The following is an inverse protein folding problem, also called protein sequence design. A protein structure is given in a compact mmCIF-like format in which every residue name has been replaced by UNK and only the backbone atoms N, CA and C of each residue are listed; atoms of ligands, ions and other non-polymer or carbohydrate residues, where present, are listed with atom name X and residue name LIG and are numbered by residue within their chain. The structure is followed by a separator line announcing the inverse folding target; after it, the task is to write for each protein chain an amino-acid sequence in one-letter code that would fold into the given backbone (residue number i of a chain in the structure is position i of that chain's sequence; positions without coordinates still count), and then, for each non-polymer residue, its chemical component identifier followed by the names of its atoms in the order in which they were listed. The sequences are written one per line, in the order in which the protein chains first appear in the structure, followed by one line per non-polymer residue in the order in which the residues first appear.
data_IF_761659842645
#
_entry.id   IF_761659842645
#
_cell.length_a   1.000
_cell.length_b   1.000
_cell.length_c   1.000
_cell.angle_alpha   90.00
_cell.angle_beta   90.00
_cell.angle_gamma   90.00
#
_symmetry.space_group_name_H-M   'P 1'
#
loop_
_entity.id
_entity.type
_entity.pdbx_description
1 polymer ?
#
# COMPACT_ATOMS: atom_id res chain seq x y z
N UNK A 1 -10.23 -3.76 3.60
CA UNK A 1 -8.68 -3.99 3.53
C UNK A 1 -8.19 -2.44 4.52
N UNK A 2 -6.96 -2.87 5.28
CA UNK A 2 -6.42 -1.88 6.16
C UNK A 2 -4.79 -1.67 5.59
N UNK A 3 -4.59 -0.52 4.98
CA UNK A 3 -3.44 -0.82 4.26
C UNK A 3 -2.24 0.76 4.94
N UNK A 4 -1.29 0.50 5.35
CA UNK A 4 -0.78 1.25 6.05
C UNK A 4 0.74 1.49 5.37
N UNK A 5 1.00 2.45 4.59
CA UNK A 5 1.44 3.33 3.66
C UNK A 5 2.87 3.73 4.14
N UNK A 6 4.10 3.64 3.11
CA UNK A 6 5.27 4.55 3.90
C UNK A 6 5.79 3.76 4.94
N UNK A 7 5.81 2.34 5.26
CA UNK A 7 6.39 1.91 6.31
C UNK A 7 7.98 1.60 6.42
N UNK A 8 8.43 2.65 6.95
CA UNK A 8 9.72 3.03 7.53
C UNK A 8 10.22 3.44 8.55
N UNK A 9 11.86 3.18 8.84
CA UNK A 9 12.13 3.33 10.54
C UNK A 9 12.09 5.06 10.80
N UNK A 10 11.82 5.91 9.70
CA UNK A 10 11.60 7.80 10.08
C UNK A 10 10.15 7.68 10.19
N UNK A 11 8.91 6.87 9.35
CA UNK A 11 7.26 6.85 9.85
C UNK A 11 6.61 6.50 10.86
N UNK A 12 7.54 5.08 11.37
CA UNK A 12 6.58 3.89 12.25
C UNK A 12 6.41 4.77 13.23
N UNK A 13 7.23 6.00 13.86
CA UNK A 13 6.56 6.22 14.76
C UNK A 13 5.24 7.11 15.31
N UNK A 14 5.01 7.74 13.75
CA UNK A 14 4.16 8.57 13.44
C UNK A 14 2.53 7.15 13.79
N UNK A 15 2.98 5.93 12.85
CA UNK A 15 2.23 4.41 13.40
C UNK A 15 1.79 3.84 14.42
N UNK A 16 2.32 3.61 15.23
CA UNK A 16 2.70 3.21 16.96
C UNK A 16 1.22 3.44 17.32
N UNK A 17 0.99 4.29 17.43
CA UNK A 17 -0.11 4.19 18.85
C UNK A 17 -1.39 4.21 17.57
N UNK A 18 -1.56 4.55 16.49
CA UNK A 18 -2.48 4.09 15.88
C UNK A 18 -3.16 2.20 15.85
N UNK A 19 -1.58 2.31 15.49
CA UNK A 19 -1.69 0.51 15.39
C UNK A 19 -2.02 0.24 16.86
N UNK A 20 -1.65 0.34 17.81
CA UNK A 20 -1.98 -0.02 19.33
C UNK A 20 -3.56 -0.10 19.22
N UNK A 21 -4.00 1.52 18.98
CA UNK A 21 -5.56 1.54 19.26
C UNK A 21 -6.53 0.14 18.20
N UNK A 22 -6.04 0.37 17.35
CA UNK A 22 -6.74 -0.66 16.09
C UNK A 22 -6.43 -2.80 16.65
N UNK A 23 -5.27 -2.46 17.08
CA UNK A 23 -5.21 -4.08 17.90
C UNK A 23 -6.14 -4.06 19.40
N UNK A 24 -6.78 -3.06 19.63
CA UNK A 24 -7.81 -2.76 21.08
C UNK A 24 -9.24 -3.34 20.14
N UNK A 25 -9.56 -2.94 19.20
CA UNK A 25 -10.51 -3.37 18.51
C UNK A 25 -11.36 -5.30 17.57
N UNK A 26 -10.97 -5.65 16.79
CA UNK A 26 -11.29 -6.42 16.91
C UNK A 26 -10.37 -7.44 15.72
N UNK A 27 -9.45 -7.58 16.23
CA UNK A 27 -8.10 -8.57 15.19
C UNK A 27 -8.14 -8.04 14.39
N UNK A 28 -7.96 -6.70 13.67
CA UNK A 28 -8.11 -6.26 12.41
C UNK A 28 -6.76 -6.51 11.75
N UNK A 29 -6.18 -7.10 10.51
CA UNK A 29 -5.07 -7.72 10.02
C UNK A 29 -4.73 -6.59 8.79
N UNK A 30 -3.64 -5.94 9.07
CA UNK A 30 -2.93 -5.34 8.02
C UNK A 30 -2.32 -5.32 6.83
N UNK A 31 -2.32 -4.66 5.54
CA UNK A 31 -1.41 -5.34 5.18
C UNK A 31 -0.12 -3.73 5.14
N UNK A 32 0.99 -3.96 5.28
CA UNK A 32 2.29 -2.96 5.57
C UNK A 32 2.31 -2.56 3.98
N UNK A 33 2.84 -1.75 4.21
CA UNK A 33 3.82 -0.91 2.40
C UNK A 33 5.32 -1.03 3.23
N UNK A 34 5.85 -1.28 3.03
CA UNK A 34 7.49 -1.13 3.77
C UNK A 34 8.35 -0.66 2.54
N UNK A 35 9.10 0.17 2.91
CA UNK A 35 10.19 0.85 2.31
C UNK A 35 11.44 0.65 2.73
N UNK A 36 11.99 -0.18 1.60
CA UNK A 36 13.55 -0.77 2.21
C UNK A 36 14.56 0.54 2.91
N UNK A 37 14.44 1.35 2.11
CA UNK A 37 15.48 3.00 2.32
C UNK A 37 15.38 4.10 2.52
N UNK A 38 14.21 4.34 2.97
CA UNK A 38 13.11 5.89 2.90
C UNK A 38 13.91 6.79 2.86
N UNK A 39 13.75 7.61 1.72
CA UNK A 39 14.87 8.42 1.17
C UNK A 39 16.59 8.97 1.21
N UNK A 40 16.57 7.20 1.24
CA UNK A 40 17.96 7.25 1.32
C UNK A 40 18.85 7.22 2.64
N UNK A 41 18.10 7.56 3.93
CA UNK A 41 18.49 7.87 4.98
C UNK A 41 19.10 6.57 6.14
N UNK A 42 17.87 6.19 6.64
CA UNK A 42 17.72 5.12 7.32
C UNK A 42 17.72 3.50 7.08
N UNK A 43 18.05 3.20 6.27
CA UNK A 43 18.18 1.89 5.91
C UNK A 43 17.52 0.75 6.77
N UNK A 44 15.94 0.03 6.54
CA UNK A 44 15.45 -0.88 7.48
C UNK A 44 16.30 -2.17 7.73
N UNK A 45 17.68 -2.55 6.82
CA UNK A 45 18.98 -3.38 7.58
C UNK A 45 19.13 -3.36 9.17
N UNK A 46 19.30 -1.71 8.84
CA UNK A 46 19.95 -1.44 10.28
C UNK A 46 18.66 -0.86 11.32
N UNK A 47 17.33 -0.92 11.04
CA UNK A 47 16.68 -0.63 12.10
C UNK A 47 15.78 -1.90 12.98
N UNK A 48 16.72 -2.72 13.64
CA UNK A 48 16.20 -4.28 14.31
C UNK A 48 15.32 -3.57 15.17
N UNK A 49 15.11 -2.27 15.71
CA UNK A 49 13.31 -2.14 16.86
C UNK A 49 12.49 -2.13 14.98
N UNK A 50 12.42 -1.61 14.36
CA UNK A 50 11.11 -1.81 13.61
C UNK A 50 11.12 -3.50 13.06
N UNK A 51 12.62 -4.15 12.45
CA UNK A 51 12.07 -4.87 11.98
C UNK A 51 11.46 -6.37 12.96
N UNK A 52 11.56 -5.74 14.53
CA UNK A 52 10.93 -6.84 15.23
C UNK A 52 9.75 -6.41 15.26
N UNK A 53 9.02 -5.40 15.06
CA UNK A 53 7.67 -5.59 15.04
C UNK A 53 6.97 -5.63 13.76
N UNK A 54 7.82 -5.62 13.00
CA UNK A 54 7.30 -6.46 11.18
C UNK A 54 7.25 -7.61 11.72
N UNK A 55 7.99 -8.60 12.21
CA UNK A 55 7.94 -9.34 12.44
C UNK A 55 6.71 -10.32 13.45
N UNK A 56 6.57 -10.01 14.80
CA UNK A 56 5.46 -9.87 15.31
C UNK A 56 4.11 -9.64 14.72
N UNK A 57 4.01 -8.48 13.45
CA UNK A 57 2.70 -8.47 12.97
C UNK A 57 2.69 -9.53 11.89
N UNK A 58 3.75 -10.11 11.12
CA UNK A 58 3.34 -11.31 10.39
C UNK A 58 2.87 -12.10 11.26
N UNK A 59 3.42 -12.30 12.78
CA UNK A 59 2.74 -13.85 13.48
C UNK A 59 2.01 -13.51 14.11
N UNK A 60 1.21 -12.03 13.95
CA UNK A 60 -0.08 -11.60 14.37
C UNK A 60 -1.16 -11.82 12.99
N UNK A 61 -0.54 -12.32 11.57
CA UNK A 61 -1.68 -12.28 10.71
C UNK A 61 -1.73 -11.20 9.60
N UNK A 62 -0.74 -10.34 9.83
CA UNK A 62 -1.06 -9.11 8.79
C UNK A 62 0.21 -9.69 7.27
N UNK A 63 0.20 -8.79 6.75
CA UNK A 63 1.23 -9.01 5.46
C UNK A 63 1.79 -7.98 5.05
N UNK A 64 3.00 -8.33 4.82
CA UNK A 64 4.09 -7.32 4.15
C UNK A 64 4.21 -7.45 2.67
N UNK A 65 3.87 -6.15 2.12
CA UNK A 65 4.41 -5.95 0.75
C UNK A 65 5.64 -4.54 0.46
N UNK A 66 5.99 -5.08 -0.56
CA UNK A 66 7.57 -3.53 -0.94
C UNK A 66 6.56 -2.26 -1.78
N UNK A 67 6.80 -1.50 -1.13
CA UNK A 67 6.55 -0.41 -1.65
C UNK A 67 7.49 0.62 -1.62
N UNK A 68 8.33 0.42 -3.18
CA UNK A 68 9.30 1.58 -3.53
C UNK A 68 10.52 0.33 -3.14
N UNK A 69 11.86 1.07 -3.39
CA UNK A 69 13.04 0.55 -2.39
C UNK A 69 13.30 2.09 -1.84
N UNK A 70 13.40 2.62 -2.14
CA UNK A 70 13.93 4.73 -1.73
C UNK A 70 12.85 5.68 -1.52
N UNK A 71 11.82 5.24 -1.78
CA UNK A 71 10.03 6.01 -1.85
C UNK A 71 10.35 7.64 -2.14
N UNK A 72 12.06 7.58 -3.00
CA UNK A 72 11.98 9.19 -3.71
C UNK A 72 12.75 9.17 -4.88
N UNK A 73 11.93 10.13 -6.21
CA UNK A 73 12.01 10.27 -7.38
C UNK A 73 13.84 10.90 -7.49
N UNK A 74 14.55 9.90 -8.11
CA UNK A 74 16.08 10.12 -8.29
C UNK A 74 16.27 9.81 -9.80
N UNK A 75 15.52 9.81 -10.64
CA UNK A 75 15.50 9.75 -12.25
C UNK A 75 16.30 11.22 -12.53
N UNK A 76 16.80 11.23 -13.31
CA UNK A 76 17.62 12.45 -14.45
C UNK A 76 16.56 13.80 -14.26
N UNK A 77 16.86 15.05 -14.45
CA UNK A 77 15.34 15.82 -14.68
C UNK A 77 15.05 15.60 -15.86
N UNK A 78 13.20 15.85 -15.51
CA UNK A 78 12.07 16.06 -16.27
C UNK A 78 12.99 17.03 -17.72
N UNK A 79 12.56 15.95 -19.07
CA UNK A 79 12.52 16.29 -20.46
C UNK A 79 11.66 16.72 -20.75
N UNK A 80 10.36 16.50 -20.27
CA UNK A 80 9.23 16.78 -20.84
C UNK A 80 8.53 17.68 -20.10
N UNK A 81 7.25 18.72 -19.99
CA UNK A 81 6.23 19.39 -19.51
C UNK A 81 5.33 18.32 -18.59
N UNK A 82 5.11 17.73 -19.38
CA UNK A 82 4.18 16.32 -18.84
C UNK A 82 5.04 15.97 -17.18
N UNK A 83 6.28 15.67 -18.06
CA UNK A 83 7.71 15.04 -16.58
C UNK A 83 6.98 15.71 -15.31
N UNK A 84 7.48 17.12 -15.46
CA UNK A 84 7.58 18.17 -15.15
C UNK A 84 6.85 18.15 -13.97
N UNK A 85 5.70 18.14 -14.67
CA UNK A 85 4.62 18.28 -13.63
C UNK A 85 3.88 16.88 -12.84
N UNK A 86 4.19 15.47 -13.34
CA UNK A 86 4.24 14.44 -12.81
C UNK A 86 5.31 14.27 -11.42
N UNK A 87 6.73 14.56 -11.53
CA UNK A 87 7.49 14.54 -11.15
C UNK A 87 7.86 15.72 -10.23
N UNK A 88 7.64 16.83 -10.63
CA UNK A 88 7.58 18.22 -9.36
C UNK A 88 6.36 18.97 -8.80
N UNK A 89 5.38 18.36 -9.53
CA UNK A 89 4.12 19.26 -9.05
C UNK A 89 2.94 18.27 -8.25
N UNK A 90 2.85 17.32 -8.97
CA UNK A 90 1.76 16.06 -8.63
C UNK A 90 2.54 15.51 -7.32
N UNK A 91 3.87 14.84 -7.56
CA UNK A 91 4.47 14.17 -6.24
C UNK A 91 5.87 14.52 -6.97
N UNK A 92 6.59 14.26 -5.63
CA UNK A 92 8.18 13.74 -5.25
C UNK A 92 8.51 12.01 -4.83
N UNK A 93 7.67 11.67 -5.16
CA UNK A 93 8.04 9.85 -4.58
C UNK A 93 7.82 9.03 -5.99
N UNK A 94 7.80 9.61 -7.05
CA UNK A 94 7.33 8.70 -8.16
C UNK A 94 8.53 7.72 -8.35
N UNK A 95 9.30 7.01 -7.42
CA UNK A 95 10.64 6.73 -7.50
C UNK A 95 10.01 5.44 -9.25
N UNK A 96 9.52 5.02 -9.56
CA UNK A 96 8.94 3.99 -10.49
C UNK A 96 8.08 4.67 -11.32
N UNK A 97 8.17 5.71 -11.65
CA UNK A 97 7.36 6.51 -12.86
C UNK A 97 8.29 6.35 -14.10
N UNK A 98 9.92 6.99 -14.17
CA UNK A 98 10.35 7.00 -14.89
C UNK A 98 11.51 5.92 -15.42
N UNK A 99 11.65 4.85 -14.39
CA UNK A 99 12.42 3.76 -15.08
C UNK A 99 12.37 2.59 -16.15
N UNK A 100 13.35 2.48 -16.48
CA UNK A 100 13.81 1.40 -17.97
C UNK A 100 13.32 0.00 -16.81
N UNK A 101 12.81 -0.98 -17.73
CA UNK A 101 13.22 -2.39 -17.16
C UNK A 101 14.15 -2.69 -16.32
N UNK A 102 15.26 -2.39 -17.02
CA UNK A 102 16.34 -3.15 -16.25
C UNK A 102 16.50 -2.47 -15.18
N UNK A 103 16.30 -1.08 -14.95
CA UNK A 103 16.53 -0.28 -13.61
C UNK A 103 15.31 -0.68 -12.70
N UNK A 104 14.10 -1.18 -13.05
CA UNK A 104 13.19 -1.62 -12.29
C UNK A 104 13.13 -2.31 -11.64
N UNK A 105 13.72 -3.97 -12.34
CA UNK A 105 14.65 -4.91 -11.95
C UNK A 105 15.27 -4.89 -11.02
N UNK A 106 16.39 -3.87 -11.42
CA UNK A 106 17.61 -3.72 -10.02
C UNK A 106 16.71 -3.70 -8.71
N UNK A 107 15.90 -2.78 -8.39
CA UNK A 107 15.36 -2.04 -7.24
C UNK A 107 14.23 -3.05 -6.65
N UNK A 108 13.36 -3.51 -7.93
CA UNK A 108 12.82 -4.58 -6.97
C UNK A 108 13.35 -5.94 -6.63
N UNK A 109 14.20 -6.53 -7.23
CA UNK A 109 15.04 -7.54 -6.92
C UNK A 109 15.74 -7.69 -5.60
N UNK A 110 16.16 -6.03 -5.41
CA UNK A 110 17.17 -5.96 -4.26
C UNK A 110 16.08 -5.53 -3.03
N UNK A 111 14.60 -4.95 -3.86
CA UNK A 111 13.57 -5.28 -2.39
C UNK A 111 13.52 -7.08 -2.05
N UNK A 112 12.82 -7.72 -2.94
CA UNK A 112 12.93 -9.22 -2.92
C UNK A 112 13.80 -9.58 -2.00
N UNK A 113 15.01 -9.50 -2.29
CA UNK A 113 16.21 -10.42 -1.58
C UNK A 113 16.37 -9.55 -0.40
N UNK A 114 15.86 -8.57 0.32
CA UNK A 114 15.96 -7.87 1.66
C UNK A 114 14.48 -8.67 2.16
N UNK A 115 13.55 -8.85 1.74
CA UNK A 115 12.59 -9.70 2.59
C UNK A 115 13.06 -11.07 2.70
N UNK A 116 13.58 -11.45 1.44
CA UNK A 116 14.21 -12.88 1.61
C UNK A 116 15.03 -13.36 2.87
N UNK A 117 16.25 -12.27 2.83
CA UNK A 117 17.09 -12.31 3.85
C UNK A 117 16.86 -12.38 5.49
N UNK A 118 15.22 -11.38 5.22
CA UNK A 118 14.75 -11.41 6.94
C UNK A 118 13.54 -12.22 7.07
N UNK A 119 13.84 -13.67 6.10
CA UNK A 119 12.78 -14.54 6.44
C UNK A 119 11.06 -13.83 6.30
N UNK A 120 10.96 -12.87 5.48
CA UNK A 120 9.65 -12.12 5.64
C UNK A 120 8.84 -12.46 3.92
N UNK A 121 8.07 -13.48 3.97
CA UNK A 121 6.88 -13.59 3.05
C UNK A 121 6.72 -12.35 2.12
N UNK A 122 6.91 -12.26 0.81
CA UNK A 122 6.43 -11.09 -0.43
C UNK A 122 5.51 -11.63 -1.01
N UNK A 123 4.25 -11.18 -1.16
CA UNK A 123 3.32 -11.20 -2.03
C UNK A 123 3.31 -9.97 -2.94
N UNK A 124 3.07 -9.15 -2.32
CA UNK A 124 2.89 -8.02 -3.40
C UNK A 124 3.77 -7.13 -3.45
N UNK A 125 3.90 -6.04 -4.28
CA UNK A 125 4.24 -4.88 -4.62
C UNK A 125 3.55 -3.53 -4.92
N UNK A 126 3.59 -2.43 -4.51
CA UNK A 126 2.97 -1.33 -4.44
C UNK A 126 3.85 -0.32 -4.81
N UNK A 127 3.99 0.73 -6.40
CA UNK A 127 5.08 2.03 -6.56
C UNK A 127 4.21 2.98 -5.57
N UNK A 128 5.11 3.80 -4.79
CA UNK A 128 5.03 4.89 -4.37
C UNK A 128 4.47 5.94 -5.52
N UNK A 129 3.54 6.48 -4.54
CA UNK A 129 2.28 7.29 -5.55
C UNK A 129 1.74 6.70 -6.24
N UNK A 130 1.62 5.33 -6.77
CA UNK A 130 1.19 4.54 -7.47
C UNK A 130 1.33 4.76 -9.18
N UNK A 131 2.39 5.24 -9.34
CA UNK A 131 3.44 5.39 -10.26
C UNK A 131 4.14 4.49 -10.75
N UNK A 132 4.08 3.65 -11.88
CA UNK A 132 4.63 3.11 -12.46
C UNK A 132 4.72 3.16 -14.33
N UNK A 133 6.26 3.04 -14.66
CA UNK A 133 6.47 2.97 -16.27
C UNK A 133 5.94 1.86 -16.94
N UNK A 134 5.95 1.71 -18.26
CA UNK A 134 5.16 0.46 -19.12
C UNK A 134 7.10 -0.59 -19.15
N UNK A 135 8.36 0.11 -18.76
CA UNK A 135 9.48 -1.18 -18.12
C UNK A 135 9.50 -1.04 -16.61
N UNK A 136 8.54 -0.52 -15.68
CA UNK A 136 8.24 -1.19 -14.41
C UNK A 136 7.25 -2.33 -14.46
N UNK A 137 6.28 -2.24 -15.24
CA UNK A 137 5.19 -3.29 -15.48
C UNK A 137 5.91 -4.72 -16.29
N UNK A 138 6.82 -4.28 -16.98
CA UNK A 138 7.69 -5.24 -17.98
C UNK A 138 8.30 -6.09 -16.50
N UNK A 139 9.04 -5.29 -15.90
CA UNK A 139 10.20 -6.16 -14.70
C UNK A 139 8.79 -6.98 -13.80
N UNK A 140 7.90 -6.54 -13.45
CA UNK A 140 6.97 -6.83 -12.69
C UNK A 140 6.65 -8.31 -13.30
N UNK A 141 6.34 -8.65 -14.40
CA UNK A 141 5.60 -9.69 -15.04
C UNK A 141 6.65 -11.40 -15.11
N UNK A 142 8.15 -10.50 -14.63
CA UNK A 142 9.04 -11.48 -14.75
C UNK A 142 9.44 -11.98 -13.17
N UNK A 143 8.62 -11.42 -12.14
CA UNK A 143 9.39 -11.49 -10.96
C UNK A 143 8.09 -12.02 -10.26
N UNK A 144 8.55 -13.50 -9.05
CA UNK A 144 7.84 -13.90 -8.24
C UNK A 144 6.85 -13.34 -7.61
N UNK A 145 6.34 -12.49 -7.75
CA UNK A 145 5.11 -11.78 -7.45
C UNK A 145 3.80 -11.98 -7.80
N UNK A 146 2.73 -11.75 -6.45
CA UNK A 146 1.33 -12.41 -6.81
C UNK A 146 0.64 -11.14 -7.50
N UNK A 147 0.91 -9.84 -7.23
CA UNK A 147 -0.12 -8.71 -7.03
C UNK A 147 0.81 -7.71 -7.28
N UNK A 148 0.30 -6.44 -7.86
CA UNK A 148 0.62 -4.77 -7.55
C UNK A 148 -0.96 -4.17 -7.33
N UNK A 149 -0.94 -3.16 -7.05
CA UNK A 149 -2.12 -1.99 -6.91
C UNK A 149 -1.89 -0.54 -7.54
N UNK A 150 -3.53 -0.14 -7.70
CA UNK A 150 -2.74 1.69 -7.59
C UNK A 150 -4.44 1.93 -6.97
N UNK A 151 -4.80 3.21 -7.20
CA UNK A 151 -5.70 3.70 -6.14
C UNK A 151 -6.99 3.39 -6.29
N UNK A 152 -7.33 2.32 -7.36
CA UNK A 152 -8.68 2.08 -7.47
C UNK A 152 -8.95 -0.11 -7.81
N UNK A 153 -7.84 -0.47 -7.80
CA UNK A 153 -7.33 -2.09 -8.21
C UNK A 153 -6.18 -2.64 -8.15
N UNK A 154 -6.74 -3.70 -7.56
CA UNK A 154 -6.00 -4.58 -7.86
C UNK A 154 -5.19 -5.38 -9.16
N UNK A 155 -4.26 -5.69 -9.07
CA UNK A 155 -3.40 -6.66 -10.28
C UNK A 155 -2.87 -7.34 -10.20
N UNK A 156 -3.61 -8.85 -10.53
CA UNK A 156 -3.00 -10.25 -10.40
C UNK A 156 -1.76 -10.36 -11.53
N UNK A 157 -0.70 -10.35 -10.98
CA UNK A 157 0.59 -10.51 -12.02
C UNK A 157 0.57 -12.36 -12.06
N UNK A 158 1.53 -12.54 -13.21
CA UNK A 158 2.32 -11.78 -14.05
C UNK A 158 1.52 -10.52 -15.43
N UNK A 159 -0.06 -11.23 -15.70
CA UNK A 159 -0.93 -10.84 -16.37
C UNK A 159 -1.76 -9.49 -15.97
N UNK A 160 -1.17 -8.98 -15.33
CA UNK A 160 -1.82 -8.05 -15.25
C UNK A 160 -3.43 -7.33 -14.78
N UNK A 161 -3.73 -8.74 -14.59
CA UNK A 161 -5.95 -8.83 -14.52
C UNK A 161 -6.18 -7.95 -13.57
N UNK A 162 -7.26 -7.02 -13.79
CA UNK A 162 -7.55 -6.17 -13.06
C UNK A 162 -8.97 -6.81 -11.93
N UNK A 163 -8.65 -6.53 -10.57
CA UNK A 163 -9.80 -6.58 -10.05
C UNK A 163 -10.37 -5.33 -9.18
N UNK A 164 -11.33 -5.16 -9.04
CA UNK A 164 -11.84 -3.73 -8.69
C UNK A 164 -11.95 -3.76 -7.21
N UNK A 165 -11.04 -2.67 -6.85
CA UNK A 165 -10.95 -2.72 -5.18
C UNK A 165 -10.69 -1.47 -4.28
N UNK A 166 -11.57 -0.75 -4.78
CA UNK A 166 -11.51 0.94 -4.85
C UNK A 166 -10.95 1.29 -3.39
N UNK A 167 -10.27 2.45 -3.53
CA UNK A 167 -9.16 2.81 -2.02
C UNK A 167 -10.19 4.01 -1.75
N UNK A 168 -10.12 4.45 -0.33
CA UNK A 168 -10.87 5.50 0.66
C UNK A 168 -8.93 6.34 0.93
N UNK A 169 -8.80 7.22 0.78
CA UNK A 169 -7.16 8.09 0.87
C UNK A 169 -7.43 9.31 1.65
N UNK A 170 -6.48 9.63 2.55
CA UNK A 170 -6.95 10.71 2.91
C UNK A 170 -5.52 11.84 2.24
N UNK A 171 -5.73 13.23 2.19
CA UNK A 171 -5.23 14.41 1.77
C UNK A 171 -4.48 15.42 3.13
N UNK A 172 -3.51 14.81 4.29
CA UNK A 172 -3.38 15.69 5.26
C UNK A 172 -2.04 16.86 4.54
N UNK A 173 -1.72 16.92 3.44
CA UNK A 173 -1.04 17.84 3.60
C UNK A 173 -0.94 19.82 3.29
N UNK A 174 -2.51 20.08 4.02
CA UNK A 174 -3.00 21.42 4.61
C UNK A 174 -4.03 21.11 5.20
N UNK A 175 -4.28 22.33 5.96
CA UNK A 175 -5.30 22.04 7.15
C UNK A 175 -7.04 21.91 6.48
N UNK A 176 -6.97 23.14 4.98
CA UNK A 176 -7.99 23.07 4.25
C UNK A 176 -8.15 21.73 3.77
N UNK A 177 -7.62 20.99 2.93
CA UNK A 177 -7.46 19.99 2.57
C UNK A 177 -7.63 18.62 3.45
N UNK A 178 -7.22 18.67 4.24
CA UNK A 178 -7.78 17.99 5.65
C UNK A 178 -9.43 17.95 5.74
N UNK A 179 -9.92 19.19 6.08
CA UNK A 179 -11.17 19.71 5.94
C UNK A 179 -12.08 18.79 5.17
N UNK A 180 -11.43 19.46 4.09
CA UNK A 180 -12.49 18.63 2.33
C UNK A 180 -11.79 17.17 2.31
N UNK A 181 -10.91 16.24 2.52
CA UNK A 181 -10.78 15.11 3.18
C UNK A 181 -11.89 14.12 3.70
N UNK A 182 -12.35 15.13 5.08
CA UNK A 182 -13.70 14.53 5.58
C UNK A 182 -14.40 14.45 5.06
N UNK A 183 -14.94 15.19 4.49
CA UNK A 183 -16.31 15.57 3.50
C UNK A 183 -16.19 14.76 2.59
N UNK A 184 -14.52 15.15 1.75
CA UNK A 184 -14.96 13.82 0.45
C UNK A 184 -14.98 12.51 0.81
N UNK A 185 -14.35 12.17 1.70
CA UNK A 185 -14.33 10.67 2.23
C UNK A 185 -15.78 10.27 2.90
N UNK A 186 -16.70 10.69 3.66
CA UNK A 186 -17.55 10.90 3.88
C UNK A 186 -18.59 10.13 2.24
N UNK A 187 -18.51 11.03 1.75
CA UNK A 187 -19.45 11.01 0.41
C UNK A 187 -18.94 9.60 -0.22
N UNK A 188 -17.88 9.11 -0.31
CA UNK A 188 -17.22 8.36 -1.36
C UNK A 188 -17.21 7.15 0.04
N UNK A 189 -17.46 6.89 1.17
CA UNK A 189 -17.95 6.11 2.11
C UNK A 189 -19.02 5.63 1.97
N UNK A 190 -20.65 6.65 1.52
CA UNK A 190 -21.70 6.31 1.17
C UNK A 190 -22.04 5.76 -0.35
N UNK A 191 -20.97 5.96 -1.46
CA UNK A 191 -20.90 5.81 -2.79
C UNK A 191 -20.13 3.89 -2.63
N UNK A 192 -19.75 3.91 -1.73
CA UNK A 192 -18.51 2.56 -1.49
C UNK A 192 -19.36 1.47 -0.62
N UNK A 193 -20.29 2.16 0.14
CA UNK A 193 -21.18 1.18 1.06
C UNK A 193 -21.60 -0.02 0.13
N UNK A 194 -21.94 -0.27 -0.93
CA UNK A 194 -22.33 -1.58 -1.61
C UNK A 194 -21.16 -2.29 -1.96
N UNK A 195 -19.63 -1.63 -1.92
CA UNK A 195 -19.09 -2.48 -2.87
C UNK A 195 -18.75 -3.51 -2.25
N UNK A 196 -18.25 -4.64 -2.52
CA UNK A 196 -17.83 -6.14 -1.83
C UNK A 196 -16.36 -5.39 -0.98
N UNK A 197 -15.34 -4.99 -1.54
CA UNK A 197 -14.71 -4.81 -0.85
C UNK A 197 -13.77 -2.99 -0.89
N UNK A 198 -13.84 -2.65 0.34
CA UNK A 198 -12.51 -1.25 0.59
C UNK A 198 -11.48 -1.55 0.97
N UNK A 199 -11.05 -0.64 0.33
CA UNK A 199 -8.93 -0.54 1.07
C UNK A 199 -9.03 0.61 1.57
N UNK A 200 -8.49 0.97 2.99
CA UNK A 200 -8.30 2.05 3.49
C UNK A 200 -7.10 2.43 3.59
N UNK A 201 -6.76 3.33 2.82
CA UNK A 201 -5.14 3.60 2.43
C UNK A 201 -4.60 4.94 3.68
N UNK A 202 -3.77 4.50 4.61
CA UNK A 202 -3.41 5.05 5.92
C UNK A 202 -1.98 6.25 5.40
N UNK A 203 -1.40 6.93 5.44
CA UNK A 203 -0.17 7.03 5.42
C UNK A 203 0.20 8.13 6.87
N UNK A 204 1.89 8.11 6.89
CA UNK A 204 2.21 8.23 8.52
C UNK A 204 1.51 9.76 8.46
N UNK A 205 1.40 10.71 7.28
CA UNK A 205 0.95 12.10 8.35
C UNK A 205 -0.20 12.04 8.49
N UNK A 206 -1.18 11.18 8.33
CA UNK A 206 -2.47 11.47 8.83
C UNK A 206 -2.54 11.09 10.46
N UNK A 207 -2.17 10.16 10.50
CA UNK A 207 -1.53 9.71 12.11
C UNK A 207 -1.11 11.23 13.15
N UNK A 208 -0.30 12.16 12.17
CA UNK A 208 -0.04 13.41 13.36
C UNK A 208 -1.38 14.44 13.80
N UNK A 209 -2.59 14.10 12.84
CA UNK A 209 -3.31 14.81 13.42
C UNK A 209 -4.98 14.39 13.70
N UNK A 210 -4.94 14.46 15.08
CA UNK A 210 -6.07 13.82 15.32
C UNK A 210 -7.58 13.63 14.61
N UNK A 211 -7.74 14.58 13.79
CA UNK A 211 -8.84 14.70 13.17
C UNK A 211 -9.05 13.22 12.04
N UNK A 212 -7.92 13.31 11.38
CA UNK A 212 -7.57 12.14 10.65
C UNK A 212 -7.69 10.79 11.18
N UNK A 213 -6.96 11.17 12.56
CA UNK A 213 -6.53 9.57 12.98
C UNK A 213 -7.98 8.96 13.46
N UNK A 214 -9.03 10.29 14.39
CA UNK A 214 -10.11 9.87 14.42
C UNK A 214 -10.74 9.32 13.78
N UNK A 215 -10.53 10.16 12.81
CA UNK A 215 -12.20 9.57 11.48
C UNK A 215 -11.50 8.08 10.96
N UNK A 216 -10.40 7.63 10.93
CA UNK A 216 -9.57 6.58 10.46
C UNK A 216 -11.07 5.39 11.31
N UNK A 217 -10.34 5.39 12.85
CA UNK A 217 -10.53 4.57 13.88
C UNK A 217 -12.11 4.48 13.57
N UNK A 218 -13.13 5.60 14.03
CA UNK A 218 -14.02 5.73 13.40
C UNK A 218 -14.68 4.74 12.29
N UNK A 219 -14.52 4.76 11.44
CA UNK A 219 -14.43 4.52 9.92
C UNK A 219 -14.27 2.80 10.34
N UNK A 220 -13.03 2.39 11.12
CA UNK A 220 -13.00 0.97 11.22
C UNK A 220 -13.62 0.70 11.75
N UNK A 221 -14.27 1.28 12.90
CA UNK A 221 -15.06 0.61 13.75
C UNK A 221 -16.47 0.40 13.33
N UNK A 222 -16.74 1.51 12.30
CA UNK A 222 -18.24 1.46 11.82
C UNK A 222 -18.46 0.19 10.88
N UNK A 223 -17.28 0.08 10.05
CA UNK A 223 -17.43 -1.39 9.00
C UNK A 223 -17.20 -2.52 9.40
N UNK A 224 -16.76 -2.29 11.12
CA UNK A 224 -16.53 -4.10 11.65
C UNK A 224 -18.28 -4.06 11.96
N UNK A 225 -19.01 -3.26 12.74
CA UNK A 225 -20.08 -3.21 12.73
C UNK A 225 -21.18 -3.03 12.08
N UNK A 226 -20.48 -2.78 10.53
CA UNK A 226 -21.51 -3.22 9.85
C UNK A 226 -21.17 -4.84 9.24
N UNK A 227 -20.44 -5.41 10.09
CA UNK A 227 -20.06 -7.10 9.48
C UNK A 227 -19.39 -7.25 7.88
N UNK A 228 -18.50 -6.09 8.50
CA UNK A 228 -17.38 -6.08 7.11
C UNK A 228 -16.58 -6.77 8.04
N UNK A 229 -15.75 -8.35 7.08
CA UNK A 229 -14.79 -8.79 7.40
C UNK A 229 -13.40 -8.35 7.15
N UNK A 230 -12.16 -7.88 7.70
CA UNK A 230 -11.54 -7.54 7.28
C UNK A 230 -10.05 -8.30 6.97
N UNK A 231 -9.01 -8.25 6.24
CA UNK A 231 -8.79 -8.78 5.12
C UNK A 231 -7.40 -8.09 4.78
N UNK A 232 -6.06 -8.59 4.66
CA UNK A 232 -5.27 -8.26 4.06
C UNK A 232 -5.41 -8.59 2.55
N UNK A 233 -4.65 -7.53 1.69
CA UNK A 233 -4.20 -7.92 0.36
C UNK A 233 -4.52 -9.13 -0.38
N UNK A 234 -3.42 -9.92 0.23
CA UNK A 234 -3.21 -11.21 -0.17
C UNK A 234 -4.38 -12.13 0.11
N UNK A 235 -4.64 -12.11 1.39
CA UNK A 235 -5.50 -13.01 1.73
C UNK A 235 -6.97 -12.83 0.67
N UNK A 236 -7.75 -11.31 0.61
CA UNK A 236 -8.46 -11.06 -0.35
C UNK A 236 -8.02 -11.85 -1.37
N UNK A 237 -6.95 -11.57 -2.66
CA UNK A 237 -6.96 -12.03 -3.52
C UNK A 237 -7.23 -13.46 -3.78
N UNK A 238 -6.55 -14.96 -2.61
CA UNK A 238 -6.63 -15.63 -1.99
C UNK A 238 -8.22 -16.58 -2.60
N UNK A 239 -9.10 -15.24 -1.71
CA UNK A 239 -10.58 -15.57 -1.44
C UNK A 239 -11.15 -15.61 -3.31
N UNK A 240 -10.85 -14.47 -3.86
CA UNK A 240 -11.12 -14.41 -5.11
C UNK A 240 -11.02 -15.36 -6.05
N UNK A 241 -9.74 -15.87 -5.76
CA UNK A 241 -9.13 -16.77 -7.04
C UNK A 241 -9.83 -18.12 -7.12
N UNK A 242 -10.00 -18.61 -5.71
CA UNK A 242 -11.05 -19.78 -5.40
C UNK A 242 -12.46 -19.85 -6.32
N UNK A 243 -12.69 -18.74 -5.92
CA UNK A 243 -14.33 -18.60 -6.35
C UNK A 243 -14.42 -18.29 -7.82
N UNK A 244 -12.98 -17.77 -8.56
CA UNK A 244 -13.45 -17.51 -9.88
C UNK A 244 -13.29 -19.66 -10.60
N UNK A 245 -12.31 -20.12 -9.84
CA UNK A 245 -12.19 -21.53 -10.25
C UNK A 245 -13.12 -22.10 -10.32
N UNK A 246 -14.51 -22.15 -9.03
CA UNK A 246 -15.38 -22.96 -8.78
C UNK A 246 -16.60 -22.43 -9.54
N UNK A 247 -17.06 -21.10 -9.93
CA UNK A 247 -17.71 -20.44 -11.14
C UNK A 247 -17.68 -21.24 -12.51
N UNK A 248 -16.04 -21.59 -12.77
CA UNK A 248 -15.92 -22.24 -14.01
C UNK A 248 -16.28 -23.82 -14.25
N UNK A 249 -16.04 -24.34 -12.76
CA UNK A 249 -16.93 -26.06 -13.23
C UNK A 249 -18.00 -26.51 -13.47
N UNK A 250 -18.70 -25.33 -12.66
CA UNK A 250 -20.40 -25.51 -12.90
C UNK A 250 -21.06 -24.97 -14.56
N UNK A 251 -20.19 -24.44 -15.43
CA UNK A 251 -20.22 -23.79 -16.45
C UNK A 251 -20.05 -24.66 -17.83
N UNK A 252 -20.11 -25.86 -17.77
CA UNK A 252 -20.43 -27.27 -18.79
C UNK A 252 -21.39 -28.23 -18.54
#
# INVERSE_FOLDING_TARGET
MLVLHDVAPETWPDYESFVRDVDELDNVPMTWLVVPNFHKRNPLTAATALQRVLQRRLVHGDELALHGYFHCDDAPPPRTPRDYFMRRIYTWEGEFYGLERDQALIRLEAGIELFARLDWPLHGFVAPAWLMSAGTREALRQLPLTYTSDARRLYRLPDFIPLDAPGLVWSAGSAWRRGLSSVCNQVRERQLHAAPVIRLGLHPVDMRHELSRSYWLGLIERLLKDGREPMTKIAWLRAHASVSEAGSRWAH
#
